data_IF_437926437893
#
_entry.id   IF_437926437893
#
_cell.length_a   1.000
_cell.length_b   1.000
_cell.length_c   1.000
_cell.angle_alpha   90.00
_cell.angle_beta   90.00
_cell.angle_gamma   90.00
#
_symmetry.space_group_name_H-M   'P 1'
#
loop_
_entity.id
_entity.type
_entity.pdbx_description
1 polymer ?
#
# COMPACT_ATOMS: atom_id res chain seq x y z
N UNK A 1 -2.79 15.15 -30.67
CA UNK A 1 -3.27 13.87 -30.88
C UNK A 1 -3.68 14.48 -32.85
N UNK A 2 -3.84 13.53 -33.25
CA UNK A 2 -4.23 14.09 -34.75
C UNK A 2 -5.55 12.79 -34.50
N UNK A 3 -6.75 13.32 -35.57
CA UNK A 3 -7.70 12.79 -35.99
C UNK A 3 -7.67 11.54 -37.00
N UNK A 4 -7.50 10.23 -36.67
CA UNK A 4 -7.68 9.40 -37.95
C UNK A 4 -9.02 9.53 -39.03
N UNK A 5 -8.55 8.92 -40.34
CA UNK A 5 -9.55 9.29 -41.49
C UNK A 5 -10.95 8.27 -41.02
N UNK A 6 -10.51 7.78 -40.24
CA UNK A 6 -11.73 6.59 -39.55
C UNK A 6 -12.51 7.61 -38.44
N UNK A 7 -11.83 8.34 -37.83
CA UNK A 7 -12.34 9.14 -36.87
C UNK A 7 -11.69 8.92 -35.25
N UNK A 8 -10.74 7.67 -35.78
CA UNK A 8 -10.00 7.65 -34.75
C UNK A 8 -8.94 8.30 -33.75
N UNK A 9 -9.12 8.48 -32.70
CA UNK A 9 -7.57 9.15 -32.20
C UNK A 9 -6.62 8.90 -32.31
N UNK A 10 -5.27 9.27 -32.66
CA UNK A 10 -4.63 9.20 -32.52
C UNK A 10 -3.35 9.59 -32.06
N UNK A 11 -3.29 9.35 -30.91
CA UNK A 11 -1.78 10.03 -29.70
C UNK A 11 -0.65 9.22 -30.43
N UNK A 12 0.50 10.77 -31.04
CA UNK A 12 1.63 10.12 -30.97
C UNK A 12 2.30 10.27 -29.93
N UNK A 13 3.33 9.48 -29.06
CA UNK A 13 3.88 9.89 -28.05
C UNK A 13 5.70 9.92 -27.99
N UNK A 14 5.93 10.76 -28.48
CA UNK A 14 7.48 10.79 -28.67
C UNK A 14 8.34 10.68 -27.27
N UNK A 15 9.20 9.84 -27.31
CA UNK A 15 10.36 9.38 -25.99
C UNK A 15 10.00 8.40 -25.02
N UNK A 16 10.67 7.97 -24.44
CA UNK A 16 10.86 7.25 -23.24
C UNK A 16 9.77 7.12 -22.30
N UNK A 17 8.33 7.89 -22.47
CA UNK A 17 7.21 7.82 -21.53
C UNK A 17 6.78 6.17 -21.43
N UNK A 18 6.53 5.31 -20.21
CA UNK A 18 6.34 4.08 -20.27
C UNK A 18 4.71 3.82 -20.00
N UNK A 19 4.31 4.87 -19.20
CA UNK A 19 3.00 5.51 -19.36
C UNK A 19 2.68 6.89 -19.63
N UNK A 20 1.22 6.65 -20.16
CA UNK A 20 0.38 7.77 -20.57
C UNK A 20 -0.79 8.32 -19.76
N UNK A 21 -1.13 9.31 -19.30
CA UNK A 21 -2.31 9.75 -18.53
C UNK A 21 -2.85 10.53 -19.27
N UNK A 22 -4.37 10.31 -20.00
CA UNK A 22 -5.24 11.12 -20.74
C UNK A 22 -6.34 11.53 -19.70
N UNK A 23 -6.20 13.06 -19.53
CA UNK A 23 -7.97 13.31 -19.22
C UNK A 23 -8.41 14.32 -19.91
N UNK A 24 -9.64 13.58 -20.14
CA UNK A 24 -10.78 13.95 -20.88
C UNK A 24 -11.66 14.98 -20.17
N UNK A 25 -12.06 16.40 -20.41
CA UNK A 25 -13.36 17.55 -20.40
C UNK A 25 -14.14 16.96 -20.76
N UNK A 26 -15.51 16.22 -20.33
CA UNK A 26 -16.66 16.23 -21.28
C UNK A 26 -16.95 17.41 -21.08
N UNK A 27 -16.76 18.67 -20.42
CA UNK A 27 -17.66 19.55 -20.17
C UNK A 27 -17.34 20.76 -21.37
N UNK A 28 -15.99 20.89 -21.52
CA UNK A 28 -15.58 21.80 -22.11
C UNK A 28 -14.97 21.23 -23.96
N UNK A 29 -14.85 19.68 -23.86
CA UNK A 29 -14.58 18.83 -25.04
C UNK A 29 -12.82 19.64 -25.13
N UNK A 30 -12.31 19.59 -24.19
CA UNK A 30 -10.39 19.14 -23.74
C UNK A 30 -10.26 17.99 -23.52
N UNK A 31 -8.73 17.32 -23.86
CA UNK A 31 -7.68 16.71 -22.96
C UNK A 31 -6.55 17.86 -23.15
N UNK A 32 -6.16 16.64 -22.12
CA UNK A 32 -4.74 16.89 -21.70
C UNK A 32 -4.01 15.36 -21.38
N UNK A 33 -2.43 15.13 -22.04
CA UNK A 33 -2.01 14.04 -21.92
C UNK A 33 -0.77 14.44 -21.70
N UNK A 34 -0.42 13.61 -20.52
CA UNK A 34 0.79 13.60 -19.34
C UNK A 34 1.43 12.30 -20.06
N UNK A 35 3.08 12.32 -20.08
CA UNK A 35 4.06 11.45 -20.27
C UNK A 35 3.92 11.06 -18.54
N UNK A 36 4.32 9.68 -18.36
CA UNK A 36 4.45 9.01 -17.03
C UNK A 36 5.52 8.21 -16.88
N UNK A 37 6.75 8.78 -16.12
CA UNK A 37 7.74 8.04 -16.14
C UNK A 37 8.30 6.97 -14.89
N UNK A 38 7.12 7.09 -13.99
CA UNK A 38 7.17 6.60 -12.77
C UNK A 38 6.60 4.74 -13.30
N UNK A 39 7.05 3.73 -12.50
CA UNK A 39 6.19 2.58 -12.66
C UNK A 39 5.30 2.59 -10.97
N UNK A 40 4.28 1.94 -11.87
CA UNK A 40 3.39 1.16 -11.03
C UNK A 40 3.61 0.64 -9.27
N UNK A 41 5.10 -0.08 -9.00
CA UNK A 41 5.65 -0.51 -8.14
C UNK A 41 7.06 -0.14 -8.38
N UNK A 42 7.53 -0.24 -7.47
CA UNK A 42 9.18 -0.17 -6.70
C UNK A 42 9.40 -1.16 -5.59
N UNK A 43 10.49 -1.45 -5.12
CA UNK A 43 10.56 -2.55 -3.89
C UNK A 43 11.70 -2.27 -3.30
N UNK A 44 10.87 -2.42 -2.12
CA UNK A 44 12.20 -2.80 -0.38
C UNK A 44 12.54 -3.75 -0.77
N UNK A 45 14.18 -3.55 -0.68
CA UNK A 45 15.15 -4.84 -0.79
C UNK A 45 15.98 -4.84 0.63
N UNK A 46 15.73 -5.38 1.27
CA UNK A 46 16.50 -5.66 2.77
C UNK A 46 17.63 -6.98 3.34
N UNK A 47 17.26 -7.20 4.75
CA UNK A 47 17.39 -8.21 5.46
C UNK A 47 16.14 -9.00 5.49
N UNK A 48 15.02 -8.27 6.03
CA UNK A 48 13.85 -9.36 6.09
C UNK A 48 13.26 -9.61 4.57
N UNK A 49 13.12 -8.96 3.55
CA UNK A 49 12.83 -9.27 2.46
C UNK A 49 13.54 -10.55 1.88
N UNK A 50 15.25 -11.02 2.16
CA UNK A 50 16.28 -11.58 1.93
C UNK A 50 17.05 -11.40 0.60
N UNK A 51 16.53 -9.99 0.33
CA UNK A 51 17.60 -8.69 -0.44
C UNK A 51 16.63 -8.96 -2.16
N UNK A 52 15.39 -9.51 -1.95
CA UNK A 52 14.47 -9.77 -3.32
C UNK A 52 13.33 -9.07 -3.39
N UNK A 53 12.43 -9.17 -4.21
CA UNK A 53 11.55 -7.71 -4.25
C UNK A 53 10.09 -8.75 -3.74
N UNK A 54 10.12 -8.96 -2.68
CA UNK A 54 9.11 -9.72 -2.04
C UNK A 54 8.25 -8.85 -1.69
N UNK A 55 9.49 -7.61 -0.98
CA UNK A 55 8.12 -5.83 -0.57
C UNK A 55 8.18 -5.07 -1.45
N UNK A 56 6.93 -5.42 -1.80
CA UNK A 56 6.46 -4.22 -3.40
C UNK A 56 5.53 -3.16 -2.51
N UNK A 57 6.24 -1.75 -3.40
CA UNK A 57 5.85 -0.57 -2.62
C UNK A 57 5.21 -0.25 -3.91
N UNK A 58 3.24 0.29 -3.80
CA UNK A 58 2.81 0.06 -4.44
C UNK A 58 1.86 1.88 -4.90
N UNK A 59 2.94 2.27 -6.03
CA UNK A 59 1.98 3.88 -6.66
C UNK A 59 0.60 4.39 -7.69
N UNK A 60 -0.03 4.13 -6.63
CA UNK A 60 -1.25 4.42 -7.53
C UNK A 60 -1.52 5.66 -8.51
N UNK A 61 -0.84 6.78 -8.56
CA UNK A 61 -1.03 8.00 -8.99
C UNK A 61 -0.15 8.06 -10.33
N UNK A 62 0.64 6.76 -10.30
CA UNK A 62 1.83 7.47 -10.88
C UNK A 62 2.94 8.87 -11.08
N UNK A 63 2.42 9.39 -9.81
CA UNK A 63 3.21 10.72 -9.76
C UNK A 63 4.44 10.65 -8.43
N UNK A 64 5.28 9.32 -8.69
CA UNK A 64 6.60 8.93 -8.10
C UNK A 64 6.19 8.59 -6.72
N UNK A 65 4.95 8.88 -5.74
CA UNK A 65 4.89 8.46 -4.25
C UNK A 65 4.27 7.14 -4.39
N UNK A 66 5.15 6.12 -3.58
CA UNK A 66 4.85 4.33 -3.07
C UNK A 66 4.52 4.30 -1.88
N UNK A 67 3.76 3.63 -1.45
CA UNK A 67 3.63 2.84 -0.11
C UNK A 67 3.43 1.49 0.11
N UNK A 68 4.01 1.08 0.82
CA UNK A 68 4.19 -0.18 1.47
C UNK A 68 4.03 -0.38 2.72
N UNK A 69 3.66 -1.86 3.63
CA UNK A 69 3.56 -2.18 5.00
C UNK A 69 4.47 -3.37 5.24
N UNK A 70 5.55 -3.22 5.65
CA UNK A 70 6.24 -4.82 5.99
C UNK A 70 6.95 -4.56 7.28
N UNK A 71 7.23 -6.02 7.88
CA UNK A 71 8.13 -6.37 9.25
C UNK A 71 9.48 -6.12 8.63
N UNK A 72 10.34 -5.03 9.20
CA UNK A 72 11.51 -4.61 8.93
C UNK A 72 12.54 -5.44 10.17
N UNK A 73 13.51 -5.56 10.06
CA UNK A 73 14.92 -5.82 10.66
C UNK A 73 16.58 -5.63 10.15
N UNK A 74 16.79 -4.51 10.08
CA UNK A 74 18.10 -4.41 10.00
C UNK A 74 17.97 -3.86 8.55
N UNK A 75 18.87 -3.51 7.63
CA UNK A 75 19.49 -2.90 6.57
C UNK A 75 18.20 -2.63 5.14
N UNK A 76 18.37 -1.85 4.74
CA UNK A 76 17.49 -2.00 3.40
C UNK A 76 17.93 -0.71 1.98
N UNK A 77 17.25 -0.90 0.99
CA UNK A 77 17.24 0.38 0.05
C UNK A 77 16.06 0.08 -0.43
N UNK A 78 16.28 0.75 -1.96
CA UNK A 78 15.16 0.59 -3.00
C UNK A 78 15.66 0.20 -3.97
N UNK A 79 14.49 -0.52 -5.10
CA UNK A 79 15.64 -0.72 -6.28
C UNK A 79 13.96 -0.05 -7.35
N UNK A 80 14.04 0.17 -8.84
CA UNK A 80 13.07 -0.23 -9.33
C UNK A 80 12.28 -0.89 -10.50
N UNK A 81 13.11 -2.33 -10.14
CA UNK A 81 12.31 -3.56 -11.20
C UNK A 81 13.37 -4.54 -10.22
N UNK A 82 13.06 -5.89 -10.95
CA UNK A 82 13.41 -6.99 -10.09
C UNK A 82 15.08 -7.41 -10.78
N UNK A 83 14.84 -7.22 -12.17
CA UNK A 83 16.16 -7.76 -13.13
C UNK A 83 17.46 -7.36 -12.74
N UNK A 84 17.77 -6.50 -12.35
CA UNK A 84 19.37 -5.82 -11.71
C UNK A 84 19.26 -4.98 -10.69
N UNK A 85 20.43 -4.57 -10.25
CA UNK A 85 20.63 -3.93 -9.30
C UNK A 85 21.15 -2.43 -9.90
N UNK A 86 20.61 -2.13 -10.98
CA UNK A 86 21.24 -0.58 -11.53
C UNK A 86 20.05 0.40 -11.53
N UNK A 87 20.23 1.56 -11.17
CA UNK A 87 18.93 2.89 -10.62
C UNK A 87 18.38 2.32 -9.75
N UNK A 88 19.20 1.94 -8.49
CA UNK A 88 18.78 1.08 -7.22
C UNK A 88 18.71 2.29 -6.36
N UNK A 89 17.90 2.69 -5.49
CA UNK A 89 17.90 4.43 -4.40
C UNK A 89 18.50 3.91 -2.91
N UNK A 90 19.57 4.47 -2.59
CA UNK A 90 19.81 4.36 -1.44
C UNK A 90 20.07 5.67 -0.57
N UNK A 91 20.87 5.44 0.39
CA UNK A 91 21.09 6.36 1.69
C UNK A 91 22.01 7.74 1.36
N UNK A 92 20.88 8.90 1.23
CA UNK A 92 21.93 10.09 1.49
C UNK A 92 21.08 11.42 2.23
N UNK A 93 21.23 10.68 3.43
CA UNK A 93 21.28 11.20 5.03
C UNK A 93 19.54 11.26 4.55
N UNK A 94 19.26 11.86 6.47
CA UNK A 94 17.85 11.43 6.76
C UNK A 94 16.72 11.89 6.46
N UNK A 95 16.29 10.38 5.95
CA UNK A 95 14.74 10.81 4.54
C UNK A 95 15.30 11.30 3.28
N UNK A 96 16.33 10.89 3.04
CA UNK A 96 16.74 11.43 1.83
C UNK A 96 17.07 10.07 1.01
N UNK A 97 16.98 9.53 -0.32
CA UNK A 97 17.49 8.79 -0.64
C UNK A 97 18.30 9.58 -2.49
N UNK A 98 19.40 8.85 -2.89
CA UNK A 98 19.69 9.22 -4.30
C UNK A 98 20.01 7.98 -4.99
N UNK A 99 20.49 8.58 -6.49
CA UNK A 99 20.14 7.17 -7.49
C UNK A 99 21.96 6.85 -7.24
N UNK A 100 21.96 5.40 -7.10
CA UNK A 100 23.75 5.01 -6.61
C UNK A 100 24.05 5.10 -6.04
N UNK A 101 23.38 5.72 -4.65
CA UNK A 101 23.97 6.62 -3.22
C UNK A 101 25.24 5.81 -2.54
N UNK A 102 25.49 4.28 -2.32
CA UNK A 102 26.36 3.90 -2.53
C UNK A 102 26.26 3.44 -0.99
N UNK A 103 25.36 3.47 -0.44
CA UNK A 103 24.91 2.78 0.95
C UNK A 103 24.10 2.28 1.23
N UNK A 104 23.39 1.28 2.00
CA UNK A 104 21.83 1.16 2.26
C UNK A 104 21.67 2.15 3.41
N UNK A 105 20.03 1.84 3.76
CA UNK A 105 19.70 2.96 4.60
C UNK A 105 20.28 2.45 5.79
N UNK A 106 19.97 3.19 7.15
CA UNK A 106 20.42 2.99 8.53
C UNK A 106 19.23 1.70 8.59
N UNK A 107 20.09 0.50 9.29
CA UNK A 107 18.98 -0.97 9.63
C UNK A 107 17.75 0.26 10.91
N UNK A 108 16.55 -0.76 10.86
CA UNK A 108 15.60 -0.32 11.33
C UNK A 108 15.43 -1.51 12.46
N UNK A 109 15.02 -1.18 13.89
CA UNK A 109 14.83 -2.30 14.77
C UNK A 109 13.68 -2.82 14.13
N UNK A 110 13.79 -4.29 14.75
CA UNK A 110 12.40 -5.63 14.55
C UNK A 110 11.10 -5.06 14.90
N UNK A 111 10.45 -4.87 13.41
CA UNK A 111 9.21 -4.34 14.06
C UNK A 111 8.36 -4.33 12.60
N UNK A 112 6.90 -3.53 12.64
CA UNK A 112 6.13 -3.90 11.17
C UNK A 112 6.08 -2.29 11.52
N UNK A 113 6.46 -1.65 9.80
CA UNK A 113 6.33 -0.46 9.06
C UNK A 113 5.59 -0.06 7.86
N UNK A 114 4.94 1.12 8.13
CA UNK A 114 4.71 1.75 6.69
C UNK A 114 5.60 1.88 6.56
N UNK A 115 5.98 2.25 5.05
CA UNK A 115 7.33 2.93 4.13
C UNK A 115 6.58 3.18 2.98
N UNK A 116 6.72 4.69 2.89
CA UNK A 116 7.01 5.90 2.40
C UNK A 116 7.80 6.42 1.11
N UNK A 117 7.86 5.91 0.14
CA UNK A 117 8.80 6.81 -1.01
C UNK A 117 7.93 7.81 -1.92
N UNK A 118 8.93 9.03 -1.77
CA UNK A 118 8.79 9.80 -3.07
C UNK A 118 9.51 10.28 -4.09
N UNK A 119 9.59 9.54 -5.10
CA UNK A 119 10.94 9.62 -6.07
C UNK A 119 11.01 11.27 -6.62
N UNK A 120 9.66 11.65 -6.63
CA UNK A 120 9.61 13.20 -7.42
C UNK A 120 10.71 13.90 -6.39
N UNK A 121 10.75 13.81 -5.39
CA UNK A 121 11.19 14.58 -4.45
C UNK A 121 12.79 14.29 -3.82
N UNK A 122 13.08 12.81 -4.11
CA UNK A 122 13.93 11.85 -3.59
C UNK A 122 13.96 11.51 -2.20
N UNK A 123 12.75 10.87 -1.20
CA UNK A 123 12.59 10.82 0.24
C UNK A 123 11.73 9.92 0.35
N UNK A 124 12.41 9.68 1.51
CA UNK A 124 11.64 8.58 2.03
C UNK A 124 11.15 8.86 3.60
N UNK A 125 10.41 7.74 4.07
CA UNK A 125 9.55 7.61 5.67
C UNK A 125 9.42 5.92 5.73
N UNK A 126 10.05 5.70 7.35
CA UNK A 126 9.86 4.52 7.91
C UNK A 126 9.28 4.78 9.22
N UNK A 127 7.79 4.35 9.35
CA UNK A 127 6.87 4.68 10.37
C UNK A 127 6.81 3.28 11.36
N UNK A 128 7.07 3.60 12.21
CA UNK A 128 7.07 1.89 12.81
C UNK A 128 5.09 1.94 13.48
N UNK A 129 4.56 0.92 12.88
CA UNK A 129 3.01 0.79 13.17
C UNK A 129 3.14 0.01 14.83
N UNK A 130 2.69 0.92 15.62
CA UNK A 130 2.71 0.37 17.24
C UNK A 130 1.55 -0.67 17.42
N UNK A 131 0.26 -0.10 16.58
CA UNK A 131 -1.19 -1.21 16.84
C UNK A 131 -1.58 -1.36 15.56
N UNK A 132 -2.50 -2.78 15.25
CA UNK A 132 -3.82 -2.39 14.18
C UNK A 132 -4.68 -3.20 15.15
N UNK A 133 -5.91 -2.50 14.86
CA UNK A 133 -7.27 -2.62 15.85
C UNK A 133 -8.65 -2.96 15.25
N UNK A 134 -9.22 -3.68 15.65
CA UNK A 134 -10.80 -3.71 15.00
C UNK A 134 -11.31 -2.94 15.43
N UNK A 135 -12.25 -2.45 15.26
CA UNK A 135 -13.09 -1.31 15.44
C UNK A 135 -14.92 -1.46 14.74
N UNK A 136 -15.68 -1.11 15.63
CA UNK A 136 -17.33 -1.25 14.78
C UNK A 136 -18.31 -1.54 15.61
N UNK A 137 -19.20 -1.75 15.06
CA UNK A 137 -20.68 -2.54 15.89
C UNK A 137 -20.29 -4.08 16.04
N UNK A 138 -19.99 -4.60 15.47
CA UNK A 138 -19.35 -6.44 15.41
C UNK A 138 -18.67 -6.30 16.71
N UNK A 139 -17.49 -4.98 16.95
CA UNK A 139 -16.97 -5.22 18.23
C UNK A 139 -17.52 -4.85 19.49
N UNK A 140 -18.75 -4.74 19.56
CA UNK A 140 -19.60 -3.47 20.27
C UNK A 140 -19.60 -2.45 20.07
N UNK A 141 -19.20 -1.71 19.19
CA UNK A 141 -18.97 -0.17 19.23
C UNK A 141 -17.77 0.15 18.47
N UNK A 142 -17.73 2.09 17.84
CA UNK A 142 -17.25 2.50 17.72
C UNK A 142 -16.07 3.47 17.96
N UNK A 143 -15.92 3.01 19.29
CA UNK A 143 -14.98 3.97 20.35
C UNK A 143 -14.18 2.65 20.86
N UNK A 144 -14.39 1.88 20.94
CA UNK A 144 -13.58 0.46 21.64
C UNK A 144 -12.90 -0.53 20.25
N UNK A 145 -11.37 -0.48 20.48
CA UNK A 145 -10.39 -1.02 19.77
C UNK A 145 -10.28 -2.37 20.76
N UNK A 146 -10.75 -3.08 19.48
CA UNK A 146 -9.47 -4.20 20.19
C UNK A 146 -8.22 -5.31 19.21
N UNK A 147 -7.24 -5.03 19.72
CA UNK A 147 -5.69 -5.18 19.16
C UNK A 147 -5.56 -6.15 17.93
N UNK A 148 -4.99 -6.25 17.38
CA UNK A 148 -4.17 -7.53 17.01
C UNK A 148 -2.71 -7.64 17.01
N UNK A 149 -2.21 -8.53 17.15
CA UNK A 149 -0.54 -8.93 17.09
C UNK A 149 -0.33 -9.46 15.76
N UNK A 150 0.64 -9.24 15.54
CA UNK A 150 1.64 -9.65 14.20
C UNK A 150 2.36 -10.75 14.42
N UNK A 151 2.28 -12.01 14.12
CA UNK A 151 2.91 -13.09 13.55
C UNK A 151 3.68 -13.05 12.52
N UNK A 152 4.61 -13.09 12.71
CA UNK A 152 5.56 -12.97 11.68
C UNK A 152 5.76 -14.59 10.76
N UNK A 153 5.21 -15.67 11.19
CA UNK A 153 5.21 -16.58 10.78
C UNK A 153 4.31 -16.78 9.62
N UNK A 154 3.19 -16.04 10.00
CA UNK A 154 1.63 -15.94 9.01
C UNK A 154 1.98 -14.89 8.02
N UNK A 155 2.63 -13.98 8.64
CA UNK A 155 2.63 -12.86 7.79
C UNK A 155 1.68 -11.35 7.60
N UNK A 156 0.44 -12.30 9.11
CA UNK A 156 -0.47 -11.52 9.30
C UNK A 156 -0.45 -10.78 10.66
N UNK A 157 -1.72 -9.48 10.99
CA UNK A 157 -2.06 -9.37 12.35
C UNK A 157 -2.91 -9.76 12.85
N UNK A 158 -3.07 -10.73 13.93
CA UNK A 158 -4.14 -11.76 14.15
C UNK A 158 -4.69 -11.38 15.79
N UNK A 159 -6.03 -12.09 15.73
CA UNK A 159 -6.42 -12.36 17.19
C UNK A 159 -7.56 -12.94 16.99
N UNK A 160 -7.64 -13.59 17.86
CA UNK A 160 -9.02 -14.52 18.19
C UNK A 160 -9.90 -14.26 19.03
N UNK A 161 -11.46 -13.49 18.69
CA UNK A 161 -12.18 -12.64 19.06
C UNK A 161 -13.90 -12.91 18.98
N UNK A 162 -14.18 -12.86 19.63
CA UNK A 162 -16.09 -12.78 19.62
C UNK A 162 -16.54 -11.68 18.74
N UNK A 163 -17.44 -11.67 17.72
CA UNK A 163 -17.99 -10.57 17.25
C UNK A 163 -19.18 -11.00 16.87
N UNK A 164 -20.27 -9.93 17.02
CA UNK A 164 -21.46 -9.66 17.33
C UNK A 164 -21.83 -9.42 15.60
N UNK A 165 -23.17 -9.77 15.43
CA UNK A 165 -23.88 -9.52 14.19
C UNK A 165 -23.46 -7.91 13.64
N UNK A 166 -22.89 -7.25 12.82
CA UNK A 166 -22.67 -6.13 12.32
C UNK A 166 -21.72 -5.67 11.39
N UNK A 167 -20.71 -4.16 11.33
CA UNK A 167 -20.23 -3.52 10.83
C UNK A 167 -18.66 -3.98 11.60
N UNK A 168 -17.47 -4.03 10.99
CA UNK A 168 -16.32 -3.42 11.42
C UNK A 168 -15.27 -2.82 10.34
N UNK A 169 -14.09 -1.93 10.95
CA UNK A 169 -13.15 -2.10 10.49
C UNK A 169 -11.89 -1.97 10.74
N UNK A 170 -10.88 -2.06 10.68
CA UNK A 170 -9.52 -1.88 10.69
C UNK A 170 -8.97 -0.54 11.08
N UNK A 171 -7.90 -0.31 12.11
CA UNK A 171 -7.46 0.68 12.32
C UNK A 171 -6.00 1.00 12.98
N UNK A 172 -5.31 2.02 12.30
CA UNK A 172 -3.85 1.96 12.53
C UNK A 172 -3.73 3.12 13.61
N UNK A 173 -2.96 2.32 15.01
CA UNK A 173 -2.40 3.23 16.30
C UNK A 173 -3.91 3.55 16.60
N UNK A 174 -4.54 3.26 16.77
CA UNK A 174 -6.15 3.64 17.03
C UNK A 174 -7.07 5.32 16.81
N UNK A 175 -6.23 5.53 15.70
CA UNK A 175 -6.53 6.15 14.78
C UNK A 175 -7.03 6.30 13.79
N UNK A 176 -8.33 7.24 13.13
CA UNK A 176 -9.00 7.63 11.54
C UNK A 176 -7.68 7.81 10.73
N UNK A 177 -6.97 8.45 11.38
CA UNK A 177 -5.99 8.77 9.99
C UNK A 177 -5.63 7.75 8.40
N UNK A 178 -5.70 6.29 9.14
CA UNK A 178 -5.18 5.28 8.28
C UNK A 178 -6.06 4.60 9.00
N UNK A 179 -6.83 3.56 8.43
CA UNK A 179 -8.22 2.57 8.35
C UNK A 179 -8.20 1.93 6.92
N UNK A 180 -8.71 0.34 7.68
CA UNK A 180 -8.79 -0.54 6.17
C UNK A 180 -10.41 -0.72 6.07
N UNK A 181 -11.12 -0.73 5.50
CA UNK A 181 -12.58 -1.33 4.88
C UNK A 181 -12.40 -2.27 3.49
N UNK A 182 -13.58 -2.62 3.10
CA UNK A 182 -13.94 -3.25 2.19
C UNK A 182 -13.54 -2.61 0.70
N UNK A 183 -12.99 -2.52 -0.20
CA UNK A 183 -12.79 -1.89 -1.43
C UNK A 183 -13.91 -1.87 -2.40
N UNK A 184 -14.19 -1.02 -3.35
CA UNK A 184 -15.52 -0.33 -4.46
C UNK A 184 -16.41 -0.25 -3.45
N UNK A 185 -16.54 0.42 -2.51
CA UNK A 185 -17.79 0.25 -1.61
C UNK A 185 -18.63 -1.14 -1.44
N UNK A 186 -17.89 -2.14 -1.58
CA UNK A 186 -18.36 -2.98 -1.02
C UNK A 186 -17.88 -4.25 0.27
N UNK A 187 -18.72 -3.52 1.53
CA UNK A 187 -18.35 -4.12 2.88
C UNK A 187 -18.84 -6.37 3.06
N UNK A 188 -18.84 -6.62 1.77
CA UNK A 188 -18.55 -8.39 1.84
C UNK A 188 -17.69 -8.51 1.09
N UNK A 189 -16.29 -7.43 0.76
CA UNK A 189 -15.28 -7.91 -0.01
C UNK A 189 -13.80 -7.96 0.91
N UNK A 190 -13.87 -9.06 1.54
CA UNK A 190 -12.68 -9.79 2.86
C UNK A 190 -11.51 -9.65 2.14
N UNK A 191 -11.30 -9.75 0.76
CA UNK A 191 -10.22 -10.38 -0.31
C UNK A 191 -9.88 -9.36 -0.79
N UNK A 192 -9.80 -8.23 -0.95
CA UNK A 192 -9.91 -6.81 -1.45
C UNK A 192 -10.21 -5.52 -0.42
N UNK A 193 -9.10 -5.07 0.34
CA UNK A 193 -9.69 -3.80 1.25
C UNK A 193 -8.76 -2.41 0.76
N UNK A 194 -9.31 -1.65 0.81
CA UNK A 194 -8.49 -0.20 0.49
C UNK A 194 -8.66 0.42 1.57
N UNK A 195 -7.41 1.12 1.98
CA UNK A 195 -6.77 2.20 3.05
C UNK A 195 -7.85 3.44 2.79
N UNK A 196 -8.16 3.88 4.27
CA UNK A 196 -8.88 5.06 4.06
C UNK A 196 -10.30 5.36 3.81
N UNK A 197 -10.74 4.72 2.05
CA UNK A 197 -12.08 4.70 1.89
C UNK A 197 -12.93 3.25 1.86
N UNK A 198 -12.32 3.02 2.21
CA UNK A 198 -12.61 1.29 2.46
C UNK A 198 -14.56 1.45 2.70
N UNK A 199 -15.73 0.76 2.38
CA UNK A 199 -16.48 -0.06 3.47
C UNK A 199 -16.59 -0.25 4.36
N UNK A 200 -17.58 0.25 5.40
CA UNK A 200 -17.31 -0.99 6.75
C UNK A 200 -17.51 -2.81 6.38
N UNK A 201 -16.67 -3.46 6.76
CA UNK A 201 -17.13 -4.80 6.50
C UNK A 201 -18.20 -5.52 7.51
N UNK A 202 -19.34 -6.00 6.76
CA UNK A 202 -20.41 -6.77 7.78
C UNK A 202 -19.99 -8.14 7.80
N UNK A 203 -20.31 -8.29 9.34
CA UNK A 203 -19.71 -9.51 10.05
C UNK A 203 -21.00 -10.32 10.59
N UNK A 204 -20.75 -11.42 10.53
CA UNK A 204 -21.98 -12.24 11.04
C UNK A 204 -21.46 -12.70 12.80
N UNK A 205 -22.55 -12.91 13.30
CA UNK A 205 -22.12 -13.23 15.00
C UNK A 205 -21.58 -14.23 14.95
N UNK A 206 -20.01 -14.76 15.65
CA UNK A 206 -19.22 -15.31 15.97
C UNK A 206 -17.93 -15.70 16.91
N UNK A 207 -17.43 -16.61 16.70
CA UNK A 207 -16.20 -16.01 17.38
C UNK A 207 -14.99 -16.78 16.28
N UNK A 208 -14.28 -16.25 16.16
CA UNK A 208 -13.35 -16.21 14.85
C UNK A 208 -11.69 -16.07 14.95
N UNK A 209 -11.14 -16.76 14.63
CA UNK A 209 -9.48 -16.24 14.34
C UNK A 209 -9.61 -15.39 13.51
N UNK A 210 -9.41 -14.28 13.70
CA UNK A 210 -9.02 -12.69 12.15
C UNK A 210 -7.54 -12.43 11.91
N UNK A 211 -7.35 -12.66 10.52
CA UNK A 211 -6.09 -12.30 10.23
C UNK A 211 -5.73 -11.51 8.87
N UNK A 212 -5.62 -10.34 8.96
CA UNK A 212 -5.59 -9.28 8.24
C UNK A 212 -3.99 -9.25 7.80
N UNK A 213 -4.50 -9.31 6.52
CA UNK A 213 -2.52 -8.94 5.56
C UNK A 213 -2.78 -7.68 5.10
N UNK A 214 -1.59 -6.78 5.48
CA UNK A 214 -1.12 -5.45 5.18
C UNK A 214 -0.32 -5.52 4.39
N UNK A 215 -0.19 -5.06 3.23
CA UNK A 215 1.33 -4.89 2.12
C UNK A 215 1.15 -3.88 1.66
N UNK A 216 0.31 -3.30 0.22
CA UNK A 216 0.02 -2.56 -0.17
C UNK A 216 -1.10 -2.25 -0.63
N UNK A 217 -2.10 -1.09 -0.84
CA UNK A 217 -3.04 -1.05 -2.22
C UNK A 217 -3.03 -2.34 -2.91
N UNK A 218 -4.18 -2.77 -3.27
CA UNK A 218 -4.80 -3.74 -3.98
C UNK A 218 -3.85 -5.41 -3.40
N UNK A 219 -3.36 -5.89 -2.63
CA UNK A 219 -2.66 -6.59 -1.75
C UNK A 219 -3.28 -6.61 -0.28
N UNK A 220 -4.06 -5.94 0.04
CA UNK A 220 -4.50 -5.66 1.56
C UNK A 220 -5.73 -6.45 1.77
N UNK A 221 -5.87 -7.74 2.29
CA UNK A 221 -6.93 -8.47 2.80
C UNK A 221 -7.35 -9.16 4.45
N UNK A 222 -8.37 -9.42 4.40
CA UNK A 222 -8.68 -10.08 5.69
C UNK A 222 -9.39 -11.36 5.57
N UNK A 223 -9.22 -12.42 6.65
CA UNK A 223 -9.48 -14.15 6.37
C UNK A 223 -10.23 -13.49 7.60
N UNK A 224 -11.45 -14.51 7.76
CA UNK A 224 -12.23 -14.85 9.00
C UNK A 224 -12.38 -16.01 9.02
N UNK A 225 -11.90 -17.02 10.21
CA UNK A 225 -11.94 -18.53 10.57
C UNK A 225 -12.40 -18.80 11.51
N UNK A 226 -14.04 -19.38 11.61
CA UNK A 226 -14.76 -19.79 12.89
C UNK A 226 -14.15 -20.64 13.52
N UNK A 227 -14.34 -20.28 14.93
CA UNK A 227 -13.90 -20.73 15.79
C UNK A 227 -14.73 -22.14 16.12
#
# INVERSE_FOLDING_TARGET
PEIGDDGSWKVVVAGDAKLIRMTINMMDYTYQIEKINFNEYIYEIGNESGWSTAHALRGLNFDGKYQGYYWMDGEYKFKPNADNWDGDWENDGEGKIADNGGSNMPGLAAGFYQIDVNLADMTYAATLVESISIIGSANGNWDTDTDLTYNQATGAWEVTTTLNAGEMKFRMNHDWAISWGGANGDGTNYGDLTQNNGANLQVAAGTYLVQLYIQHEGANKVVLTAQ
#
